data_IF_377091560219
#
_entry.id   IF_377091560219
#
_cell.length_a   1.000
_cell.length_b   1.000
_cell.length_c   1.000
_cell.angle_alpha   90.00
_cell.angle_beta   90.00
_cell.angle_gamma   90.00
#
_symmetry.space_group_name_H-M   'P 1'
#
loop_
_entity.id
_entity.type
_entity.pdbx_description
1 polymer ?
#
# COMPACT_ATOMS: atom_id res chain seq x y z
N UNK A 1 -35.59 41.95 8.29
CA UNK A 1 -36.50 41.18 7.07
C UNK A 1 -35.38 40.36 6.40
N UNK A 2 -34.12 39.30 6.32
CA UNK A 2 -34.70 38.23 7.40
C UNK A 2 -33.19 38.03 7.39
N UNK A 3 -33.03 37.65 8.83
CA UNK A 3 -31.58 36.94 8.76
C UNK A 3 -31.56 35.23 8.67
N UNK A 4 -30.70 34.46 8.40
CA UNK A 4 -30.41 33.31 8.60
C UNK A 4 -30.67 32.20 7.45
N UNK A 5 -30.14 30.68 7.29
CA UNK A 5 -28.66 30.22 7.23
C UNK A 5 -28.14 29.77 6.28
N UNK A 6 -26.56 29.39 6.30
CA UNK A 6 -25.93 28.40 5.25
C UNK A 6 -27.12 27.02 5.89
N UNK A 7 -27.00 26.02 4.99
CA UNK A 7 -27.07 24.41 4.91
C UNK A 7 -26.39 24.10 4.94
N UNK A 8 -25.09 24.00 4.47
CA UNK A 8 -24.07 22.87 4.42
C UNK A 8 -24.15 22.00 5.91
N UNK A 9 -25.25 21.46 5.84
CA UNK A 9 -25.08 20.37 6.59
C UNK A 9 -26.11 19.33 6.15
N UNK A 10 -24.89 17.85 5.73
CA UNK A 10 -25.35 16.86 5.75
C UNK A 10 -24.68 15.72 4.71
N UNK A 11 -23.29 16.10 4.11
CA UNK A 11 -22.72 15.72 3.61
C UNK A 11 -21.02 15.58 4.31
N UNK A 12 -21.36 16.32 5.83
CA UNK A 12 -20.12 16.16 6.37
C UNK A 12 -19.84 14.96 7.38
N UNK A 13 -20.90 14.53 7.61
CA UNK A 13 -21.17 13.39 8.97
C UNK A 13 -21.39 12.04 8.61
N UNK A 14 -21.06 11.45 7.26
CA UNK A 14 -20.68 10.60 6.92
C UNK A 14 -19.28 9.91 6.96
N UNK A 15 -18.30 11.11 6.54
CA UNK A 15 -17.38 10.77 6.78
C UNK A 15 -16.23 10.72 8.31
N UNK A 16 -16.93 11.00 9.28
CA UNK A 16 -16.00 10.80 10.71
C UNK A 16 -16.19 10.00 10.95
N UNK A 17 -16.68 8.89 10.57
CA UNK A 17 -16.41 7.48 10.95
C UNK A 17 -15.57 6.24 10.13
N UNK A 18 -15.32 6.52 9.02
CA UNK A 18 -14.11 5.99 8.13
C UNK A 18 -12.93 6.20 8.39
N UNK A 19 -12.57 7.75 8.52
CA UNK A 19 -11.62 8.63 8.38
C UNK A 19 -10.13 8.18 9.11
N UNK A 20 -9.67 7.18 9.34
CA UNK A 20 -8.75 6.94 10.07
C UNK A 20 -7.66 6.15 9.63
N UNK A 21 -7.87 6.48 8.17
CA UNK A 21 -6.78 4.99 7.76
C UNK A 21 -5.95 5.18 5.92
N UNK A 22 -7.01 6.38 5.49
CA UNK A 22 -5.94 6.29 3.90
C UNK A 22 -5.80 8.25 4.13
N UNK A 23 -4.56 8.43 4.06
CA UNK A 23 -4.08 10.07 4.00
C UNK A 23 -3.69 10.16 2.62
N UNK A 24 -3.83 11.53 2.08
CA UNK A 24 -3.04 11.50 0.72
C UNK A 24 -1.86 11.73 1.35
N UNK A 25 -1.66 12.21 2.04
CA UNK A 25 0.03 12.80 2.54
C UNK A 25 0.43 11.48 2.95
N UNK A 26 0.40 10.40 3.75
CA UNK A 26 0.95 9.28 4.30
C UNK A 26 1.01 8.18 2.85
N UNK A 27 0.18 8.34 1.71
CA UNK A 27 0.36 8.05 0.20
C UNK A 27 1.68 8.62 -0.18
N UNK A 28 1.70 10.04 -0.21
CA UNK A 28 3.34 10.74 -0.91
C UNK A 28 3.97 10.37 0.39
N UNK A 29 4.00 10.00 1.17
CA UNK A 29 5.45 10.10 2.04
C UNK A 29 5.96 8.30 1.51
N UNK A 30 4.60 7.61 1.73
CA UNK A 30 5.11 6.28 1.32
C UNK A 30 5.87 6.49 -0.10
N UNK A 31 5.26 6.80 -1.06
CA UNK A 31 5.68 7.00 -2.34
C UNK A 31 7.20 7.92 -2.39
N UNK A 32 7.49 8.36 -1.66
CA UNK A 32 8.31 9.31 -1.39
C UNK A 32 9.76 8.09 -0.71
N UNK A 33 9.27 7.85 0.27
CA UNK A 33 9.95 6.65 1.01
C UNK A 33 10.51 5.20 0.26
N UNK A 34 8.94 5.02 -0.83
CA UNK A 34 9.95 3.45 -1.23
C UNK A 34 10.96 4.41 -2.67
N UNK A 35 10.38 5.32 -3.71
CA UNK A 35 11.63 5.73 -4.56
C UNK A 35 12.83 6.20 -4.02
N UNK A 36 12.81 6.53 -2.81
CA UNK A 36 14.14 6.99 -2.28
C UNK A 36 15.10 5.98 -2.03
N UNK A 37 14.32 4.50 -1.16
CA UNK A 37 14.68 3.20 -0.82
C UNK A 37 15.04 2.31 -2.38
N UNK A 38 14.36 2.93 -3.43
CA UNK A 38 14.81 2.02 -4.52
C UNK A 38 15.71 2.87 -5.42
N UNK A 39 15.53 3.86 -4.98
CA UNK A 39 16.08 5.20 -5.92
C UNK A 39 15.67 5.24 -7.14
N UNK A 40 14.36 5.49 -7.61
CA UNK A 40 13.57 5.49 -8.90
C UNK A 40 12.01 6.24 -8.44
N UNK A 41 12.57 7.64 -8.93
CA UNK A 41 11.92 8.37 -8.17
C UNK A 41 10.58 8.40 -9.58
N UNK A 42 10.39 8.00 -9.95
CA UNK A 42 9.48 7.84 -11.15
C UNK A 42 8.31 6.80 -10.96
N UNK A 43 8.82 5.85 -9.60
CA UNK A 43 7.96 4.75 -9.59
C UNK A 43 6.67 5.04 -9.93
N UNK A 44 6.21 6.38 -9.23
CA UNK A 44 4.51 6.59 -8.77
C UNK A 44 4.46 7.46 -9.67
N UNK A 45 5.13 7.75 -10.50
CA UNK A 45 4.58 9.26 -11.80
C UNK A 45 3.72 8.95 -12.81
N UNK A 46 3.59 7.81 -12.95
CA UNK A 46 2.26 6.95 -13.94
C UNK A 46 1.30 6.30 -13.17
N UNK A 47 1.44 5.31 -12.63
CA UNK A 47 0.47 4.43 -11.43
C UNK A 47 0.44 4.90 -9.84
N UNK A 48 -0.77 4.79 -9.60
CA UNK A 48 -0.99 4.99 -7.92
C UNK A 48 -0.54 3.84 -6.83
N UNK A 49 0.50 4.29 -6.09
CA UNK A 49 0.61 3.51 -4.96
C UNK A 49 -0.07 1.84 -4.83
N UNK A 50 -1.41 2.10 -4.54
CA UNK A 50 -1.81 0.81 -4.33
C UNK A 50 -2.12 -0.61 -5.98
N UNK A 51 -1.61 -0.07 -7.36
CA UNK A 51 -1.68 -0.12 -8.47
C UNK A 51 0.02 -1.29 -8.71
N UNK A 52 0.71 -0.37 -7.85
CA UNK A 52 2.17 -0.21 -8.07
C UNK A 52 2.83 -1.60 -7.21
N UNK A 53 2.38 -1.64 -5.98
CA UNK A 53 2.17 -2.40 -5.06
C UNK A 53 1.86 -3.60 -4.65
N UNK A 54 0.18 -3.58 -5.65
CA UNK A 54 -0.12 -4.96 -5.96
C UNK A 54 0.16 -5.73 -6.94
N UNK A 55 1.21 -5.53 -8.59
CA UNK A 55 2.31 -6.46 -8.55
C UNK A 55 2.95 -7.33 -7.41
N UNK A 56 3.34 -7.11 -6.52
CA UNK A 56 4.22 -7.44 -5.42
C UNK A 56 5.66 -7.17 -5.57
N UNK A 57 6.09 -6.80 -6.75
CA UNK A 57 7.24 -6.68 -7.30
C UNK A 57 7.94 -5.59 -6.14
N UNK A 58 7.34 -4.68 -6.04
CA UNK A 58 8.00 -3.44 -5.55
C UNK A 58 8.37 -3.94 -3.96
N UNK A 59 7.04 -4.43 -3.36
CA UNK A 59 7.24 -4.98 -2.05
C UNK A 59 8.21 -6.06 -1.94
N UNK A 60 8.96 -6.94 -2.92
CA UNK A 60 9.61 -7.51 -2.89
C UNK A 60 10.99 -7.08 -3.06
N UNK A 61 11.25 -5.78 -3.61
CA UNK A 61 12.12 -5.24 -3.65
C UNK A 61 12.71 -4.58 -2.72
N UNK A 62 11.91 -4.18 -1.82
CA UNK A 62 12.25 -3.54 -0.79
C UNK A 62 12.25 -4.03 0.45
N UNK A 63 11.66 -4.87 0.45
CA UNK A 63 12.40 -5.99 1.70
C UNK A 63 13.97 -6.53 1.37
N UNK A 64 14.07 -6.67 0.41
CA UNK A 64 15.61 -6.88 -0.63
C UNK A 64 16.42 -5.71 -0.22
N UNK A 65 16.08 -5.24 -0.31
CA UNK A 65 16.67 -3.49 0.01
C UNK A 65 16.95 -3.52 1.63
N UNK A 66 16.41 -3.85 2.59
CA UNK A 66 16.00 -3.97 3.97
C UNK A 66 17.23 -4.94 4.55
N UNK A 67 17.02 -6.20 3.89
CA UNK A 67 17.50 -7.82 4.22
C UNK A 67 18.02 -7.95 2.77
N UNK A 68 19.23 -8.36 2.52
CA UNK A 68 19.35 -8.71 1.25
C UNK A 68 19.44 -9.95 1.28
N UNK A 69 18.73 -10.27 0.23
CA UNK A 69 18.97 -12.15 0.27
C UNK A 69 17.86 -12.60 0.64
N UNK A 70 16.94 -11.74 0.99
CA UNK A 70 15.90 -12.93 1.98
C UNK A 70 14.52 -13.20 0.83
N UNK A 71 14.19 -12.46 -0.37
CA UNK A 71 13.70 -12.88 -0.84
C UNK A 71 14.27 -13.11 -2.81
N UNK A 72 14.54 -14.56 -2.93
CA UNK A 72 15.40 -14.93 -4.02
C UNK A 72 14.62 -14.66 -5.20
N UNK A 73 13.60 -15.12 -5.37
CA UNK A 73 12.72 -14.66 -6.59
C UNK A 73 11.65 -13.96 -6.67
N UNK A 74 11.91 -12.66 -7.74
CA UNK A 74 10.59 -12.07 -7.86
C UNK A 74 9.94 -12.04 -9.31
N UNK A 75 8.83 -12.55 -9.26
CA UNK A 75 7.88 -12.76 -10.44
C UNK A 75 7.62 -11.46 -11.06
N UNK A 76 8.27 -11.16 -12.21
CA UNK A 76 8.14 -9.80 -13.25
C UNK A 76 6.50 -9.89 -14.15
N UNK A 77 5.81 -11.31 -13.68
CA UNK A 77 4.80 -11.28 -14.78
C UNK A 77 3.42 -10.73 -14.58
N UNK A 78 2.65 -9.97 -15.51
CA UNK A 78 1.52 -9.80 -15.12
C UNK A 78 0.54 -10.96 -14.62
N UNK A 79 0.96 -12.04 -14.84
CA UNK A 79 -0.22 -13.13 -14.57
C UNK A 79 -1.04 -12.64 -12.73
N UNK A 80 -2.19 -13.31 -12.48
CA UNK A 80 -2.86 -12.55 -11.53
C UNK A 80 -2.01 -14.18 -10.08
N UNK A 81 -1.69 -15.15 -10.85
CA UNK A 81 -0.93 -15.86 -9.75
C UNK A 81 0.31 -15.47 -8.99
N UNK A 82 1.50 -14.90 -10.18
CA UNK A 82 2.92 -14.41 -10.07
C UNK A 82 2.65 -13.27 -9.26
N UNK A 83 1.84 -12.84 -9.10
CA UNK A 83 1.54 -11.06 -8.35
C UNK A 83 1.36 -11.99 -7.19
N UNK A 84 0.19 -12.48 -6.62
CA UNK A 84 0.23 -13.20 -5.50
C UNK A 84 0.83 -13.84 -4.63
N UNK A 85 2.07 -14.33 -5.37
CA UNK A 85 3.11 -15.05 -5.21
C UNK A 85 3.83 -14.55 -4.42
N UNK A 86 4.76 -12.99 -5.21
CA UNK A 86 5.22 -11.98 -5.12
C UNK A 86 4.83 -11.31 -3.30
N UNK A 87 3.57 -11.30 -3.54
CA UNK A 87 2.81 -10.57 -2.09
C UNK A 87 3.32 -11.21 -1.17
N UNK A 88 2.67 -12.87 -0.79
CA UNK A 88 3.20 -13.86 -0.13
C UNK A 88 4.06 -13.77 0.33
N UNK A 89 5.54 -13.83 -0.63
CA UNK A 89 6.95 -14.35 -0.33
C UNK A 89 7.13 -12.92 0.22
N UNK A 90 6.93 -11.76 0.02
CA UNK A 90 6.90 -10.48 0.93
C UNK A 90 6.52 -10.44 2.28
N UNK A 91 5.31 -11.27 2.52
CA UNK A 91 4.49 -11.31 3.89
C UNK A 91 5.35 -12.28 4.41
N UNK A 92 6.06 -13.60 4.15
CA UNK A 92 7.09 -14.87 4.63
C UNK A 92 7.95 -13.86 5.12
N UNK A 93 8.77 -13.47 4.15
CA UNK A 93 9.57 -12.63 4.50
C UNK A 93 9.69 -11.73 5.52
N UNK A 94 8.71 -10.46 5.88
CA UNK A 94 8.25 -9.79 7.01
C UNK A 94 8.71 -10.31 8.68
N UNK A 95 7.56 -11.95 8.50
CA UNK A 95 7.75 -13.00 9.60
C UNK A 95 8.91 -12.85 9.82
N UNK A 96 10.24 -13.43 8.81
CA UNK A 96 10.96 -14.26 9.16
C UNK A 96 12.03 -13.00 9.95
N UNK A 97 12.36 -11.65 9.35
CA UNK A 97 12.54 -10.37 10.50
C UNK A 97 12.25 -10.36 11.13
N UNK A 98 11.20 -11.23 11.51
CA UNK A 98 10.49 -10.54 13.28
C UNK A 98 9.08 -9.70 13.19
N UNK A 99 8.55 -9.09 12.21
CA UNK A 99 7.29 -8.44 12.38
C UNK A 99 6.98 -9.58 12.41
N UNK A 100 5.04 -9.03 13.66
CA UNK A 100 4.33 -9.89 13.74
C UNK A 100 2.96 -10.05 12.59
N UNK A 101 2.34 -10.99 12.26
CA UNK A 101 1.82 -11.07 11.54
C UNK A 101 -0.07 -10.04 11.88
N UNK A 102 -0.03 -9.89 13.03
CA UNK A 102 -1.16 -8.59 12.79
C UNK A 102 -1.21 -7.61 12.62
N UNK A 103 0.61 -7.06 12.38
CA UNK A 103 0.67 -5.52 11.90
C UNK A 103 1.10 -5.60 10.23
N UNK A 104 1.06 -7.29 9.61
CA UNK A 104 0.80 -7.62 8.56
C UNK A 104 -0.55 -7.42 7.61
N UNK A 105 -0.85 -6.95 6.36
CA UNK A 105 -1.70 -7.34 5.74
C UNK A 105 -1.54 -8.83 4.42
N UNK A 106 -3.08 -9.01 4.57
CA UNK A 106 -3.33 -10.19 3.82
C UNK A 106 -3.19 -10.08 2.21
N UNK A 107 -2.44 -11.13 1.38
CA UNK A 107 -2.75 -10.71 -0.26
C UNK A 107 -3.83 -10.55 -0.60
N UNK A 108 -5.30 -10.73 -0.49
CA UNK A 108 -6.27 -10.24 -0.97
C UNK A 108 -6.68 -8.91 -0.62
N UNK A 109 -5.98 -8.54 0.55
CA UNK A 109 -6.34 -7.16 1.28
C UNK A 109 -5.57 -5.97 0.33
N UNK A 110 -4.87 -6.63 -0.50
CA UNK A 110 -3.62 -5.99 -1.47
C UNK A 110 -4.10 -5.72 -3.22
N UNK A 111 -4.52 -6.90 -3.59
CA UNK A 111 -4.60 -7.55 -4.33
C UNK A 111 -5.97 -7.20 -5.21
N UNK A 112 -6.86 -7.68 -4.09
CA UNK A 112 -8.85 -7.22 -4.43
C UNK A 112 -8.70 -6.02 -3.97
N UNK A 113 -7.64 -5.28 -3.37
CA UNK A 113 -8.29 -3.89 -3.34
C UNK A 113 -9.35 -4.03 -1.77
N UNK A 114 -9.68 -5.18 -0.86
CA UNK A 114 -10.28 -5.45 0.17
C UNK A 114 -10.05 -4.41 1.41
N UNK A 115 -9.08 -4.12 1.66
CA UNK A 115 -8.34 -3.34 2.77
C UNK A 115 -7.23 -2.66 1.95
N UNK A 116 -7.05 -1.78 1.49
CA UNK A 116 -5.76 -0.48 1.51
C UNK A 116 -5.15 -0.29 2.46
N UNK A 117 -6.21 0.41 3.70
CA UNK A 117 -5.77 0.75 4.30
C UNK A 117 -4.91 0.47 5.47
N UNK A 118 -4.84 -1.20 4.86
CA UNK A 118 -4.35 -1.78 6.30
C UNK A 118 -2.53 -2.24 5.63
N UNK A 119 -2.07 -1.84 4.76
CA UNK A 119 -1.64 -2.33 3.61
C UNK A 119 -0.06 -1.09 3.92
#
# INVERSE_FOLDING_TARGET
MESSPSVSSLEDDVKTKEQFKYSPELEERAKQWISELLNEPELFATESLAEKLKSGEVLCTIMNTIKPGTIKKVNHSKFSYAQMENIGNYLKACIDIGIRKAALFDTPDLYDKRNINVV
#
